data_IF_590138496176
#
_entry.id   IF_590138496176
#
_cell.length_a   1.000
_cell.length_b   1.000
_cell.length_c   1.000
_cell.angle_alpha   90.00
_cell.angle_beta   90.00
_cell.angle_gamma   90.00
#
_symmetry.space_group_name_H-M   'P 1'
#
loop_
_entity.id
_entity.type
_entity.pdbx_description
1 polymer ?
#
# COMPACT_ATOMS: atom_id res chain seq x y z
N UNK A 1 4.13 6.78 -16.55
CA UNK A 1 3.62 6.83 -17.81
C UNK A 1 2.83 5.56 -18.21
N UNK A 2 1.64 6.49 -18.82
CA UNK A 2 0.66 5.64 -19.30
C UNK A 2 1.31 4.84 -21.24
N UNK A 3 1.17 4.11 -21.22
CA UNK A 3 1.36 2.89 -22.66
C UNK A 3 0.11 2.75 -22.70
N UNK A 4 -0.63 3.45 -23.43
CA UNK A 4 -2.04 3.48 -24.33
C UNK A 4 -1.48 2.32 -25.85
N UNK A 5 -1.86 1.25 -26.19
CA UNK A 5 -2.00 0.94 -27.28
C UNK A 5 -3.36 0.26 -27.88
N UNK A 6 -3.67 1.28 -29.08
CA UNK A 6 -5.13 1.29 -29.54
C UNK A 6 -4.45 0.81 -31.16
N UNK A 7 -4.25 -0.56 -31.52
CA UNK A 7 -4.24 -0.76 -32.73
C UNK A 7 -5.46 -0.66 -33.15
N UNK A 8 -5.75 -0.20 -34.38
CA UNK A 8 -6.86 0.30 -35.15
C UNK A 8 -6.01 -0.88 -36.24
N UNK A 9 -7.04 -1.98 -36.84
CA UNK A 9 -6.82 -2.59 -37.79
C UNK A 9 -8.15 -2.37 -38.97
N UNK A 10 -7.38 -2.37 -40.35
CA UNK A 10 -8.08 -1.50 -41.35
C UNK A 10 -9.42 -2.63 -41.74
N UNK A 11 -10.73 -1.49 -42.27
CA UNK A 11 -11.83 -2.30 -42.22
C UNK A 11 -11.57 -2.85 -43.73
N UNK A 12 -11.66 -4.22 -44.27
CA UNK A 12 -12.15 -4.75 -45.12
C UNK A 12 -13.69 -5.56 -45.40
N UNK A 13 -14.56 -5.04 -46.24
CA UNK A 13 -15.86 -5.12 -45.88
C UNK A 13 -15.97 -7.20 -46.14
N UNK A 14 -16.15 -8.06 -45.53
CA UNK A 14 -15.85 -9.44 -46.14
C UNK A 14 -17.90 -9.08 -45.12
N UNK A 15 -18.81 -10.16 -46.07
CA UNK A 15 -19.81 -10.71 -45.37
C UNK A 15 -19.24 -11.88 -44.17
N UNK A 16 -19.29 -10.65 -42.67
CA UNK A 16 -19.39 -10.99 -41.55
C UNK A 16 -18.27 -11.93 -41.27
N UNK A 17 -16.95 -11.49 -40.62
CA UNK A 17 -16.12 -11.88 -39.76
C UNK A 17 -16.35 -11.31 -38.23
N UNK A 18 -16.15 -12.57 -37.32
CA UNK A 18 -16.56 -12.21 -35.97
C UNK A 18 -15.12 -11.22 -35.81
N UNK A 19 -15.41 -9.82 -35.13
CA UNK A 19 -14.41 -9.29 -34.75
C UNK A 19 -14.03 -9.04 -33.44
N UNK A 20 -12.14 -9.33 -33.47
CA UNK A 20 -11.91 -9.23 -32.25
C UNK A 20 -11.41 -8.04 -31.46
N UNK A 21 -11.58 -6.96 -30.60
CA UNK A 21 -10.77 -5.99 -30.15
C UNK A 21 -10.05 -6.25 -29.10
N UNK A 22 -8.63 -5.44 -28.66
CA UNK A 22 -8.75 -5.67 -27.13
C UNK A 22 -8.23 -4.37 -26.76
N UNK A 23 -7.60 -3.99 -25.50
CA UNK A 23 -7.28 -3.15 -24.93
C UNK A 23 -6.62 -3.41 -24.04
N UNK A 24 -5.61 -2.63 -23.63
CA UNK A 24 -4.41 -2.91 -22.08
C UNK A 24 -4.46 -1.56 -21.22
N UNK A 25 -4.44 -1.37 -20.10
CA UNK A 25 -3.94 -0.57 -19.50
C UNK A 25 -3.08 -0.86 -18.36
N UNK A 26 -1.63 -0.08 -17.97
CA UNK A 26 -0.99 -0.41 -16.86
C UNK A 26 -0.08 0.95 -16.44
N UNK A 27 -0.20 0.81 -15.07
CA UNK A 27 0.39 1.80 -14.68
C UNK A 27 1.48 1.27 -13.21
N UNK A 28 2.34 1.67 -13.43
CA UNK A 28 3.37 1.21 -11.78
C UNK A 28 3.68 2.59 -11.55
N UNK A 29 3.59 2.76 -9.80
CA UNK A 29 3.74 4.19 -9.14
C UNK A 29 4.84 3.68 -7.69
N UNK A 30 5.86 4.36 -8.43
CA UNK A 30 7.04 4.32 -7.09
C UNK A 30 6.75 5.73 -6.32
N UNK A 31 6.23 5.78 -4.71
CA UNK A 31 6.17 7.14 -4.14
C UNK A 31 7.58 6.99 -3.10
N UNK A 32 8.70 7.04 -2.96
CA UNK A 32 9.78 7.71 -1.82
C UNK A 32 8.99 8.32 -0.94
N UNK A 33 9.02 8.44 -0.08
CA UNK A 33 8.23 9.37 1.23
C UNK A 33 9.26 9.22 2.62
N UNK A 34 10.39 10.01 2.99
CA UNK A 34 11.02 9.56 4.00
C UNK A 34 9.83 9.38 5.43
N UNK A 35 10.27 8.04 5.80
CA UNK A 35 9.53 8.26 7.71
C UNK A 35 10.75 8.57 8.38
N UNK A 36 10.31 9.62 9.24
CA UNK A 36 10.98 10.55 10.08
C UNK A 36 10.87 9.63 11.08
N UNK A 37 11.29 9.70 12.47
CA UNK A 37 11.00 9.03 13.89
C UNK A 37 11.78 9.74 14.79
N UNK A 38 11.86 10.81 15.73
CA UNK A 38 12.42 11.11 16.38
C UNK A 38 13.77 11.97 16.07
N UNK A 39 13.86 12.08 14.76
CA UNK A 39 14.86 12.67 14.20
C UNK A 39 15.92 14.16 15.00
N UNK A 40 16.68 13.50 15.86
CA UNK A 40 17.28 14.84 16.94
C UNK A 40 18.01 15.48 15.94
N UNK A 41 18.33 16.46 15.51
CA UNK A 41 19.68 17.51 14.97
C UNK A 41 19.51 18.21 15.51
N UNK A 42 19.19 19.37 15.95
CA UNK A 42 19.14 20.29 16.95
C UNK A 42 18.17 20.60 18.27
N UNK A 43 18.58 21.81 19.37
CA UNK A 43 18.00 21.73 20.35
C UNK A 43 16.28 22.13 20.33
N UNK A 44 16.01 22.63 18.88
CA UNK A 44 14.78 22.97 18.32
C UNK A 44 13.88 21.70 18.03
N UNK A 45 14.49 20.48 17.78
CA UNK A 45 13.96 18.94 17.61
C UNK A 45 13.57 18.51 19.02
N UNK A 46 14.31 18.74 19.95
CA UNK A 46 14.58 18.43 21.08
C UNK A 46 13.21 19.07 21.86
N UNK A 47 13.16 20.48 21.84
CA UNK A 47 12.07 21.06 22.40
C UNK A 47 10.32 20.35 21.36
N UNK A 48 10.27 20.18 19.76
CA UNK A 48 9.35 19.18 19.13
C UNK A 48 9.12 18.33 19.67
N UNK A 49 10.05 17.33 20.24
CA UNK A 49 10.17 15.97 20.88
C UNK A 49 9.58 15.77 22.31
N UNK A 50 10.26 17.04 22.55
CA UNK A 50 9.78 16.61 24.20
C UNK A 50 10.98 15.74 24.86
N UNK A 51 12.13 15.51 24.09
CA UNK A 51 12.95 14.56 24.67
C UNK A 51 13.94 14.88 24.32
N UNK A 52 15.31 15.25 24.96
CA UNK A 52 16.65 15.15 24.35
C UNK A 52 17.52 13.76 23.69
N UNK A 53 18.21 13.95 23.07
CA UNK A 53 19.10 12.65 22.34
C UNK A 53 19.26 11.46 23.19
N UNK A 54 20.02 12.19 24.85
CA UNK A 54 20.22 11.48 25.50
C UNK A 54 19.65 10.21 26.36
N UNK A 55 18.52 11.21 26.20
CA UNK A 55 17.23 10.31 27.19
C UNK A 55 16.55 9.12 26.04
N UNK A 56 16.52 9.46 25.32
CA UNK A 56 16.44 8.85 24.08
C UNK A 56 17.04 7.57 23.72
N UNK A 57 18.29 7.79 23.90
CA UNK A 57 19.44 7.04 24.00
C UNK A 57 19.36 5.91 24.81
N UNK A 58 19.36 6.53 26.12
CA UNK A 58 19.48 5.65 27.25
C UNK A 58 18.00 5.01 27.15
N UNK A 59 17.04 5.09 26.63
CA UNK A 59 15.34 4.47 26.50
C UNK A 59 15.80 3.25 25.20
N UNK A 60 16.52 3.43 24.01
CA UNK A 60 17.02 2.75 23.46
C UNK A 60 17.67 0.87 24.11
N UNK A 61 19.20 1.76 24.99
CA UNK A 61 19.71 0.61 25.77
C UNK A 61 18.74 -0.02 26.72
N UNK A 62 17.87 0.76 27.51
CA UNK A 62 17.09 -0.27 27.71
C UNK A 62 15.97 -1.20 26.76
N UNK A 63 15.38 -0.46 26.13
CA UNK A 63 14.29 -1.27 25.46
C UNK A 63 14.88 -2.63 24.51
N UNK A 64 16.33 -2.44 23.98
CA UNK A 64 17.55 -3.55 23.87
C UNK A 64 17.18 -4.65 24.19
N UNK A 65 18.01 -4.03 25.93
CA UNK A 65 18.64 -5.03 27.02
C UNK A 65 17.47 -5.82 27.55
N UNK A 66 16.28 -5.31 27.78
CA UNK A 66 14.91 -5.83 28.53
C UNK A 66 13.66 -6.29 27.45
N UNK A 67 13.80 -5.72 26.31
CA UNK A 67 12.38 -6.09 25.24
C UNK A 67 13.24 -6.45 23.91
N UNK A 68 14.46 -6.98 23.66
CA UNK A 68 14.79 -7.15 22.44
C UNK A 68 14.64 -6.72 21.41
N UNK A 69 14.58 -5.26 21.13
CA UNK A 69 14.41 -4.69 20.38
C UNK A 69 15.69 -4.60 19.83
N UNK A 70 15.48 -4.55 18.17
CA UNK A 70 17.00 -5.15 17.12
C UNK A 70 17.70 -3.63 17.59
N UNK A 71 19.22 -4.29 17.22
CA UNK A 71 20.31 -3.47 17.10
C UNK A 71 20.28 -2.38 16.27
N UNK A 72 19.51 -2.48 14.74
CA UNK A 72 19.37 -1.56 13.81
C UNK A 72 18.88 0.02 14.17
N UNK A 73 19.16 0.66 14.00
CA UNK A 73 18.56 2.36 13.70
C UNK A 73 16.53 1.87 14.00
N UNK A 74 16.19 2.58 15.55
CA UNK A 74 14.57 2.47 15.54
C UNK A 74 14.59 4.08 15.69
N UNK A 75 15.49 5.20 15.12
CA UNK A 75 14.94 6.38 15.50
C UNK A 75 15.72 6.87 14.42
N UNK A 76 15.53 8.17 13.48
CA UNK A 76 16.32 8.88 12.81
C UNK A 76 15.33 8.95 11.63
N UNK A 77 15.88 9.23 10.17
CA UNK A 77 15.20 8.91 8.99
C UNK A 77 15.45 7.70 8.01
N UNK A 78 14.41 7.11 7.97
CA UNK A 78 14.42 6.21 7.17
C UNK A 78 13.71 6.07 5.77
N UNK A 79 14.25 5.34 4.60
CA UNK A 79 13.64 5.29 3.29
C UNK A 79 12.03 4.27 3.17
N UNK A 80 11.46 5.16 3.28
CA UNK A 80 9.98 4.12 2.80
C UNK A 80 9.24 4.54 1.54
N UNK A 81 8.87 3.71 1.04
CA UNK A 81 8.14 3.42 -0.63
C UNK A 81 7.24 2.74 -0.30
N UNK A 82 6.27 3.42 -1.38
CA UNK A 82 4.78 2.87 -1.78
C UNK A 82 5.18 2.38 -3.10
N UNK A 83 4.53 1.33 -3.15
CA UNK A 83 4.71 0.63 -4.71
C UNK A 83 3.67 0.29 -4.88
N UNK A 84 2.70 0.93 -6.54
CA UNK A 84 1.30 0.48 -6.60
C UNK A 84 1.37 -0.03 -8.06
N UNK A 85 1.14 -1.10 -8.45
CA UNK A 85 0.52 -1.63 -10.10
C UNK A 85 -0.66 -1.89 -9.86
N UNK A 86 -0.92 -1.18 -11.22
CA UNK A 86 -2.96 -1.44 -11.37
C UNK A 86 -2.66 -1.94 -13.27
N UNK A 87 -2.91 -3.03 -13.45
CA UNK A 87 -3.32 -3.50 -14.61
C UNK A 87 -4.55 -3.26 -14.88
N UNK A 88 -4.94 -3.44 -16.15
CA UNK A 88 -6.62 -3.44 -16.61
C UNK A 88 -6.40 -4.07 -18.00
N UNK A 89 -7.40 -5.15 -18.46
CA UNK A 89 -7.89 -5.44 -20.09
C UNK A 89 -8.97 -5.40 -20.09
N UNK A 90 -8.99 -5.56 -21.55
CA UNK A 90 -10.78 -5.36 -21.72
C UNK A 90 -10.19 -6.67 -23.01
N UNK A 91 -11.45 -7.39 -23.29
CA UNK A 91 -11.25 -8.52 -25.04
C UNK A 91 -12.94 -7.98 -25.32
N UNK A 92 -13.20 -7.80 -26.41
CA UNK A 92 -14.45 -7.36 -27.16
C UNK A 92 -14.53 -8.26 -28.36
N UNK A 93 -15.35 -9.48 -28.02
CA UNK A 93 -15.35 -10.28 -28.76
C UNK A 93 -17.05 -10.47 -29.84
N UNK A 94 -16.96 -10.02 -31.00
CA UNK A 94 -18.13 -9.98 -31.71
C UNK A 94 -18.58 -11.41 -31.67
N UNK A 95 -19.46 -12.38 -30.90
CA UNK A 95 -19.70 -13.65 -31.57
C UNK A 95 -20.19 -13.94 -32.72
N UNK A 96 -21.34 -13.21 -33.35
CA UNK A 96 -22.44 -12.96 -34.68
C UNK A 96 -22.79 -11.27 -34.26
N UNK A 97 -23.20 -11.27 -35.52
CA UNK A 97 -24.13 -9.74 -35.77
C UNK A 97 -24.72 -9.46 -34.50
N UNK A 98 -25.12 -10.18 -33.80
CA UNK A 98 -26.46 -9.89 -32.68
C UNK A 98 -25.34 -9.70 -31.31
N UNK A 99 -24.30 -10.65 -30.87
CA UNK A 99 -23.61 -11.20 -29.74
C UNK A 99 -22.46 -10.53 -29.61
N UNK A 100 -21.83 -9.44 -28.96
CA UNK A 100 -20.99 -8.98 -28.27
C UNK A 100 -20.71 -9.64 -26.94
N UNK A 101 -19.49 -10.26 -26.50
CA UNK A 101 -19.29 -10.37 -25.52
C UNK A 101 -17.83 -9.59 -24.75
N UNK A 102 -17.87 -9.20 -23.76
CA UNK A 102 -17.03 -8.34 -23.43
C UNK A 102 -16.56 -9.22 -22.37
N UNK A 103 -15.00 -9.47 -22.25
CA UNK A 103 -14.19 -9.65 -20.80
C UNK A 103 -13.27 -9.09 -20.39
N UNK A 104 -13.66 -8.05 -18.84
CA UNK A 104 -12.48 -7.28 -18.70
C UNK A 104 -12.02 -7.51 -17.18
N UNK A 105 -10.51 -7.70 -17.04
CA UNK A 105 -10.07 -7.28 -15.56
C UNK A 105 -9.44 -6.62 -15.45
N UNK A 106 -9.65 -6.14 -13.80
CA UNK A 106 -9.16 -5.17 -13.47
C UNK A 106 -8.32 -5.36 -12.14
N UNK A 107 -7.07 -5.48 -11.86
CA UNK A 107 -6.05 -5.91 -11.11
C UNK A 107 -5.37 -4.88 -10.39
N UNK A 108 -5.19 -5.12 -9.14
CA UNK A 108 -4.70 -3.60 -8.58
C UNK A 108 -3.67 -3.88 -7.00
N UNK A 109 -2.52 -3.96 -7.35
CA UNK A 109 -1.27 -4.79 -6.36
C UNK A 109 -0.61 -3.24 -5.33
N UNK A 110 -0.86 -2.97 -4.01
CA UNK A 110 -0.51 -1.45 -3.50
C UNK A 110 0.56 -2.46 -1.60
N UNK A 111 1.64 -1.98 -2.37
CA UNK A 111 2.26 -2.06 -1.17
C UNK A 111 2.69 -0.98 -0.41
N UNK A 112 2.68 -0.51 0.46
CA UNK A 112 2.95 0.63 1.26
C UNK A 112 3.82 0.49 2.97
N UNK A 113 5.30 0.31 2.30
CA UNK A 113 6.09 -0.48 3.48
C UNK A 113 5.97 0.91 4.52
N UNK A 114 6.56 0.26 6.04
CA UNK A 114 5.93 1.20 7.18
C UNK A 114 4.79 2.46 7.27
N UNK A 115 3.59 1.85 6.75
CA UNK A 115 2.45 2.70 7.04
C UNK A 115 1.70 2.46 7.94
N UNK A 116 1.96 1.76 9.12
CA UNK A 116 1.03 1.28 9.67
C UNK A 116 1.64 1.30 11.11
N UNK A 117 1.36 2.80 11.61
CA UNK A 117 2.25 3.36 12.81
C UNK A 117 0.77 3.56 14.11
N UNK A 118 0.90 3.57 15.46
CA UNK A 118 -0.02 4.02 16.19
C UNK A 118 0.28 5.57 16.83
N UNK A 119 -0.61 5.78 17.36
CA UNK A 119 -0.48 7.02 17.87
C UNK A 119 -0.22 8.02 18.97
N UNK A 120 0.93 7.00 19.44
CA UNK A 120 2.09 7.30 20.64
C UNK A 120 3.24 8.68 20.12
N UNK A 121 3.09 9.33 20.88
CA UNK A 121 3.76 10.89 20.70
C UNK A 121 5.27 10.58 19.66
N UNK A 122 6.16 9.48 20.09
CA UNK A 122 7.35 8.76 19.17
C UNK A 122 7.04 7.19 19.21
N UNK A 123 7.09 6.53 18.01
CA UNK A 123 7.00 5.20 17.60
C UNK A 123 8.45 4.79 16.93
N UNK A 124 8.70 3.49 17.76
CA UNK A 124 9.97 3.14 17.32
C UNK A 124 10.14 2.51 15.57
N UNK A 125 10.74 2.25 15.24
CA UNK A 125 11.22 1.81 13.74
C UNK A 125 10.27 0.40 13.69
N UNK A 126 10.47 -0.21 14.64
CA UNK A 126 9.84 -1.95 14.45
C UNK A 126 8.51 -1.59 14.70
N UNK A 127 7.81 -0.85 15.50
CA UNK A 127 6.08 -0.61 15.62
C UNK A 127 5.53 -0.33 14.11
N UNK A 128 6.22 -0.12 12.96
CA UNK A 128 5.85 0.73 12.22
C UNK A 128 5.84 -0.83 10.85
N UNK A 129 4.41 -1.15 10.48
CA UNK A 129 3.82 -2.34 9.99
C UNK A 129 3.87 -1.87 8.28
N UNK A 130 3.77 -2.98 7.48
CA UNK A 130 3.69 -2.30 6.05
C UNK A 130 2.30 -3.11 5.74
N UNK A 131 1.41 -2.06 5.09
CA UNK A 131 0.24 -2.35 4.53
C UNK A 131 0.33 -3.17 2.78
N UNK A 132 -0.17 -4.63 2.43
CA UNK A 132 -0.58 -4.93 1.82
C UNK A 132 -1.81 -5.33 1.16
N UNK A 133 -2.09 -4.49 -0.33
CA UNK A 133 -3.50 -4.53 -0.45
C UNK A 133 -3.20 -4.84 -2.09
N UNK A 134 -4.27 -6.10 -2.56
CA UNK A 134 -4.42 -6.55 -3.39
C UNK A 134 -6.01 -6.84 -4.07
N UNK A 135 -6.08 -6.18 -5.30
CA UNK A 135 -7.36 -6.79 -5.42
C UNK A 135 -8.13 -7.43 -6.96
N UNK A 136 -8.71 -8.16 -7.57
CA UNK A 136 -9.01 -8.33 -8.67
C UNK A 136 -10.65 -8.45 -8.80
N UNK A 137 -11.20 -7.71 -9.96
CA UNK A 137 -12.16 -8.04 -10.42
C UNK A 137 -12.45 -8.64 -12.26
N UNK A 138 -12.64 -9.54 -12.31
CA UNK A 138 -13.05 -9.87 -13.76
C UNK A 138 -14.61 -10.13 -14.11
N UNK A 139 -15.08 -9.60 -14.65
CA UNK A 139 -16.19 -9.33 -15.66
C UNK A 139 -16.25 -9.64 -16.78
N UNK A 140 -17.09 -10.47 -16.94
CA UNK A 140 -17.88 -10.68 -18.18
C UNK A 140 -19.75 -10.16 -18.50
N UNK A 141 -19.46 -9.57 -19.40
CA UNK A 141 -20.79 -8.99 -20.07
C UNK A 141 -21.34 -9.84 -21.00
N UNK A 142 -22.54 -10.43 -21.79
CA UNK A 142 -22.87 -11.00 -23.10
C UNK A 142 -23.79 -9.92 -23.53
N UNK A 143 -23.71 -9.21 -23.99
CA UNK A 143 -24.78 -8.46 -24.94
C UNK A 143 -25.46 -8.93 -26.15
N UNK A 144 -26.69 -9.22 -26.30
CA UNK A 144 -27.72 -9.35 -27.36
C UNK A 144 -28.50 -8.54 -27.57
N UNK A 145 -28.65 -8.34 -29.06
CA UNK A 145 -29.55 -7.86 -29.49
C UNK A 145 -30.66 -9.03 -30.62
N UNK A 146 -32.03 -8.55 -29.21
CA UNK A 146 -32.96 -9.53 -29.78
C UNK A 146 -34.06 -9.50 -31.13
N UNK A 147 -33.98 -7.65 -30.90
CA UNK A 147 -34.83 -7.55 -32.06
C UNK A 147 -34.04 -5.92 -32.57
N UNK A 148 -34.75 -5.17 -33.34
CA UNK A 148 -34.26 -3.81 -33.43
C UNK A 148 -34.58 -2.80 -32.52
N UNK A 149 -35.77 -3.08 -31.59
CA UNK A 149 -36.01 -2.23 -30.32
C UNK A 149 -35.65 -2.97 -28.75
N UNK A 150 -35.01 -4.41 -28.65
CA UNK A 150 -34.48 -5.14 -27.78
C UNK A 150 -33.21 -5.28 -27.39
N UNK A 151 -32.53 -4.95 -26.83
CA UNK A 151 -31.10 -5.71 -26.33
C UNK A 151 -31.39 -5.99 -24.53
N UNK A 152 -30.72 -7.28 -24.88
CA UNK A 152 -30.37 -7.96 -23.52
C UNK A 152 -28.80 -7.87 -22.88
N UNK A 153 -28.22 -7.84 -21.99
CA UNK A 153 -27.13 -7.61 -21.22
C UNK A 153 -27.28 -8.60 -20.29
N UNK A 154 -26.23 -9.59 -19.74
CA UNK A 154 -26.20 -10.73 -18.96
C UNK A 154 -24.90 -10.38 -18.21
N UNK A 155 -24.79 -9.88 -17.16
CA UNK A 155 -23.21 -9.64 -16.71
C UNK A 155 -22.44 -10.80 -15.24
N UNK A 156 -21.76 -11.51 -15.70
CA UNK A 156 -21.13 -12.19 -14.44
C UNK A 156 -19.72 -11.70 -14.16
N UNK A 157 -19.58 -11.18 -12.95
CA UNK A 157 -18.58 -10.71 -12.01
C UNK A 157 -18.16 -11.85 -10.76
N UNK A 158 -16.65 -11.81 -11.09
CA UNK A 158 -15.71 -12.51 -9.97
C UNK A 158 -14.76 -11.18 -9.02
N UNK A 159 -14.67 -11.33 -7.98
CA UNK A 159 -13.99 -10.53 -7.17
C UNK A 159 -13.53 -11.16 -5.77
N UNK A 160 -12.15 -10.48 -6.34
CA UNK A 160 -11.46 -11.18 -4.82
C UNK A 160 -10.80 -9.56 -3.97
N UNK A 161 -10.48 -9.38 -3.21
CA UNK A 161 -10.04 -8.57 -2.59
C UNK A 161 -9.52 -9.30 -1.23
N UNK A 162 -7.90 -8.61 -1.10
CA UNK A 162 -6.86 -8.43 0.45
C UNK A 162 -6.76 -7.52 0.80
N UNK A 163 -6.35 -7.22 1.93
CA UNK A 163 -5.57 -6.61 2.96
C UNK A 163 -4.88 -6.84 3.99
N UNK A 164 -3.79 -7.12 4.22
CA UNK A 164 -2.49 -7.76 5.12
C UNK A 164 -2.04 -7.16 5.43
N UNK A 165 -2.14 -6.94 6.97
CA UNK A 165 -1.32 -5.84 7.45
C UNK A 165 -0.13 -6.77 8.01
N UNK A 166 1.12 -6.26 7.63
CA UNK A 166 2.46 -7.00 7.68
C UNK A 166 3.38 -6.62 8.50
N UNK A 167 3.75 -7.03 9.69
CA UNK A 167 4.87 -6.63 10.54
C UNK A 167 6.48 -6.20 10.24
N UNK A 168 7.00 -5.46 11.23
CA UNK A 168 8.60 -5.09 10.51
C UNK A 168 9.27 -6.31 10.02
N UNK A 169 10.21 -5.86 9.16
CA UNK A 169 11.38 -7.49 9.15
C UNK A 169 12.31 -7.38 10.40
N UNK A 170 12.21 -6.22 11.36
CA UNK A 170 13.04 -6.41 12.81
C UNK A 170 12.11 -7.12 14.03
N UNK A 171 11.02 -7.87 13.26
CA UNK A 171 10.10 -8.43 14.49
C UNK A 171 9.93 -10.21 13.83
N UNK A 172 10.26 -10.85 14.90
CA UNK A 172 10.41 -12.14 14.36
C UNK A 172 8.81 -12.86 13.61
N UNK A 173 9.89 -13.10 12.59
CA UNK A 173 8.76 -13.73 11.73
C UNK A 173 7.87 -14.91 12.03
N UNK A 174 7.05 -14.93 11.78
CA UNK A 174 5.15 -15.87 11.83
C UNK A 174 4.55 -15.06 13.11
N UNK A 175 3.88 -16.23 13.94
CA UNK A 175 2.98 -15.58 15.20
C UNK A 175 2.95 -14.81 16.28
N UNK A 176 4.59 -15.17 16.09
CA UNK A 176 5.19 -14.63 17.86
C UNK A 176 4.74 -12.82 17.71
N UNK A 177 3.86 -12.89 18.46
CA UNK A 177 3.78 -11.54 18.99
C UNK A 177 4.16 -10.67 19.83
N UNK A 178 5.24 -10.09 19.71
CA UNK A 178 5.72 -9.33 20.10
C UNK A 178 4.55 -7.97 21.06
N UNK A 179 4.20 -8.13 22.77
CA UNK A 179 3.59 -7.10 23.09
C UNK A 179 4.25 -5.78 22.65
N UNK A 180 3.18 -4.92 22.61
CA UNK A 180 3.67 -3.44 22.20
C UNK A 180 3.59 -2.70 23.85
N UNK A 181 4.58 -1.81 23.94
CA UNK A 181 4.70 -1.77 25.18
C UNK A 181 4.72 -0.01 24.85
N UNK A 182 4.12 0.46 25.75
CA UNK A 182 4.14 2.12 25.69
C UNK A 182 4.53 2.57 27.04
N UNK A 183 6.18 3.65 26.97
CA UNK A 183 6.44 4.07 28.38
C UNK A 183 5.81 5.40 28.37
N UNK A 184 4.54 5.87 29.56
CA UNK A 184 4.15 7.17 29.32
C UNK A 184 5.38 7.90 30.26
N UNK A 185 5.14 9.63 29.71
CA UNK A 185 5.66 10.16 31.12
C UNK A 185 7.49 9.89 31.36
N UNK A 186 8.19 9.74 30.03
CA UNK A 186 9.36 9.65 29.47
C UNK A 186 10.16 11.02 30.05
N UNK A 187 10.69 11.29 31.11
CA UNK A 187 10.76 12.58 31.40
C UNK A 187 12.52 13.12 30.86
N UNK A 188 12.36 14.43 30.36
CA UNK A 188 13.70 15.14 30.03
C UNK A 188 13.86 16.06 29.89
N UNK A 189 15.27 16.79 30.15
CA UNK A 189 15.12 18.44 30.98
C UNK A 189 15.80 18.90 29.71
N UNK A 190 14.67 19.26 29.06
CA UNK A 190 14.84 20.85 27.52
C UNK A 190 14.84 22.27 27.44
N UNK A 191 16.01 22.81 27.44
CA UNK A 191 16.00 24.24 27.75
C UNK A 191 15.90 24.57 29.19
N UNK A 192 16.40 24.00 29.92
CA UNK A 192 16.36 24.03 31.62
C UNK A 192 15.25 23.90 31.83
N UNK A 193 13.98 22.91 30.84
CA UNK A 193 12.79 22.72 31.77
C UNK A 193 12.79 21.22 31.56
N UNK A 194 11.70 20.80 32.84
CA UNK A 194 11.11 19.43 32.88
C UNK A 194 10.01 19.24 31.21
N UNK A 195 10.21 18.39 30.71
CA UNK A 195 9.46 17.99 29.51
C UNK A 195 9.35 16.37 30.03
N UNK A 196 7.77 15.49 29.62
CA UNK A 196 7.48 14.65 29.12
C UNK A 196 7.15 14.04 27.66
N UNK A 197 7.20 13.36 27.12
CA UNK A 197 6.94 12.14 25.89
C UNK A 197 6.61 10.73 26.61
N UNK A 198 6.00 10.13 25.34
CA UNK A 198 5.51 8.72 25.72
C UNK A 198 6.51 8.42 24.14
N UNK A 199 7.19 7.04 24.32
CA UNK A 199 6.82 6.41 23.39
C UNK A 199 7.02 4.50 23.39
N UNK A 200 6.98 4.40 22.13
CA UNK A 200 6.39 3.35 22.62
C UNK A 200 7.54 2.13 21.50
N UNK A 201 7.72 0.78 21.58
CA UNK A 201 8.66 0.03 21.23
C UNK A 201 7.65 -1.33 20.57
#
# INVERSE_FOLDING_TARGET
MLYSFQTISPRKRLSSPSVLWFSVCASIRNRPRPLQIADIQSAADEQRYSITQSTLDTYLGIARSKYGVASSPQIGSFNKKENTVALYGRLDFQLNTKNLLTVSNNYIYDLNNQNIGDNTAINLYEVYGTSRNKSNSLLASLRSTLSPRLTNELKAQYLTASVESISGDQLPAGTATIPRAIVERVQSTVGGKSVFTSIQL
#
